data_IF_543780848454
#
_entry.id   IF_543780848454
#
_cell.length_a   1.000
_cell.length_b   1.000
_cell.length_c   1.000
_cell.angle_alpha   90.00
_cell.angle_beta   90.00
_cell.angle_gamma   90.00
#
_symmetry.space_group_name_H-M   'P 1'
#
loop_
_entity.id
_entity.type
_entity.pdbx_description
1 polymer ?
#
# COMPACT_ATOMS: atom_id res chain seq x y z
N UNK A 1 9.11 -29.48 -4.90
CA UNK A 1 8.70 -29.68 -3.42
C UNK A 1 8.56 -28.12 -2.98
N UNK A 2 7.78 -27.75 -2.51
CA UNK A 2 7.23 -26.34 -2.17
C UNK A 2 8.03 -25.78 -0.96
N UNK A 3 8.38 -24.83 -1.33
CA UNK A 3 9.08 -23.48 -0.89
C UNK A 3 8.82 -23.61 1.04
N UNK A 4 8.85 -23.67 2.02
CA UNK A 4 8.74 -23.01 3.60
C UNK A 4 8.17 -22.40 3.30
N UNK A 5 7.24 -22.23 4.21
CA UNK A 5 7.35 -20.87 4.25
C UNK A 5 7.79 -20.04 5.13
N UNK A 6 7.75 -18.46 5.02
CA UNK A 6 8.39 -17.17 5.75
C UNK A 6 7.59 -17.67 7.70
N UNK A 7 8.88 -17.67 8.34
CA UNK A 7 8.26 -17.20 9.33
C UNK A 7 8.77 -15.50 9.68
N UNK A 8 7.58 -15.03 9.52
CA UNK A 8 7.96 -13.68 9.89
C UNK A 8 8.65 -13.16 11.41
N UNK A 9 9.18 -12.43 11.86
CA UNK A 9 9.81 -11.93 13.17
C UNK A 9 8.95 -11.25 13.50
N UNK A 10 8.42 -11.41 14.95
CA UNK A 10 7.16 -10.90 16.08
C UNK A 10 7.93 -9.38 15.37
N UNK A 11 8.50 -8.34 15.22
CA UNK A 11 8.51 -7.45 15.42
C UNK A 11 7.93 -7.06 13.78
N UNK A 12 8.24 -7.58 12.59
CA UNK A 12 7.67 -7.61 11.31
C UNK A 12 5.92 -7.86 11.31
N UNK A 13 5.86 -8.99 11.74
CA UNK A 13 4.45 -9.33 11.95
C UNK A 13 3.50 -7.97 12.69
N UNK A 14 4.18 -7.73 13.56
CA UNK A 14 3.47 -6.41 14.26
C UNK A 14 3.78 -5.47 13.92
N UNK A 15 4.44 -5.06 12.79
CA UNK A 15 4.54 -3.86 11.62
C UNK A 15 3.66 -3.92 10.95
N UNK A 16 3.20 -5.18 9.51
CA UNK A 16 1.81 -5.54 8.92
C UNK A 16 0.36 -5.39 9.90
N UNK A 17 0.42 -6.29 10.63
CA UNK A 17 -0.70 -5.77 11.27
C UNK A 17 -1.47 -4.42 12.21
N UNK A 18 -0.43 -3.72 12.44
CA UNK A 18 -0.53 -2.28 12.35
C UNK A 18 -0.82 -1.63 10.95
N UNK A 19 -0.16 -1.63 10.07
CA UNK A 19 -0.50 -1.61 8.93
C UNK A 19 -1.59 -1.58 8.31
N UNK A 20 -2.16 -3.26 8.73
CA UNK A 20 -3.73 -3.59 8.22
C UNK A 20 -4.86 -2.95 9.34
N UNK A 21 -4.36 -2.55 10.61
CA UNK A 21 -5.63 -2.05 11.27
C UNK A 21 -5.20 -0.56 10.90
N UNK A 22 -4.21 0.37 10.64
CA UNK A 22 -4.37 1.83 9.90
C UNK A 22 -5.46 2.14 8.81
N UNK A 23 -5.33 0.98 7.66
CA UNK A 23 -6.04 0.83 6.32
C UNK A 23 -7.88 0.91 7.11
N UNK A 24 -7.91 0.00 7.88
CA UNK A 24 -9.57 0.03 8.33
C UNK A 24 -9.85 1.13 9.25
N UNK A 25 -9.19 2.28 9.61
CA UNK A 25 -9.12 3.11 10.62
C UNK A 25 -9.28 4.58 10.07
N UNK A 26 -10.76 5.14 10.98
CA UNK A 26 -10.56 6.45 9.90
C UNK A 26 -9.83 7.49 9.87
N UNK A 27 -9.33 8.18 8.64
CA UNK A 27 -8.51 8.84 8.13
C UNK A 27 -8.55 10.02 8.93
N UNK A 28 -9.44 10.37 9.51
CA UNK A 28 -9.32 11.64 10.24
C UNK A 28 -9.47 11.78 11.76
N UNK A 29 -9.29 10.42 12.19
CA UNK A 29 -9.55 9.89 13.78
C UNK A 29 -7.74 10.20 14.25
N UNK A 30 -8.06 10.10 16.22
CA UNK A 30 -7.00 10.41 16.35
C UNK A 30 -6.06 9.30 16.47
N UNK A 31 -7.08 8.15 16.58
CA UNK A 31 -6.75 6.86 16.34
C UNK A 31 -5.35 6.89 15.11
N UNK A 32 -5.86 6.85 14.00
CA UNK A 32 -5.39 7.11 12.82
C UNK A 32 -4.00 7.63 12.84
N UNK A 33 -3.92 8.77 13.60
CA UNK A 33 -2.88 9.65 13.91
C UNK A 33 -2.05 8.26 14.71
N UNK A 34 -2.49 7.97 15.72
CA UNK A 34 -1.62 6.95 16.62
C UNK A 34 -0.81 5.85 15.54
N UNK A 35 -1.65 5.59 15.18
CA UNK A 35 -1.04 4.04 14.11
C UNK A 35 -0.13 4.57 12.91
N UNK A 36 -0.74 5.66 12.40
CA UNK A 36 0.62 6.04 11.73
C UNK A 36 2.21 6.66 12.62
N UNK A 37 1.91 7.34 13.06
CA UNK A 37 3.29 7.79 14.69
C UNK A 37 3.65 6.15 14.74
N UNK A 38 2.99 5.29 14.96
CA UNK A 38 3.46 3.80 15.10
C UNK A 38 3.91 2.98 14.12
N UNK A 39 3.64 3.44 13.06
CA UNK A 39 4.48 3.13 11.54
C UNK A 39 5.74 3.64 11.18
N UNK A 40 5.13 5.38 11.28
CA UNK A 40 6.25 6.06 10.65
C UNK A 40 7.55 6.33 11.58
N UNK A 41 7.37 6.56 13.13
CA UNK A 41 8.05 6.62 13.81
C UNK A 41 7.67 8.36 14.21
N UNK A 42 8.07 9.09 13.50
CA UNK A 42 7.90 10.80 13.58
C UNK A 42 7.23 11.24 12.24
N UNK A 43 6.68 12.34 12.28
CA UNK A 43 6.34 13.21 11.29
C UNK A 43 5.72 14.61 11.88
N UNK A 44 6.12 15.82 11.56
CA UNK A 44 5.30 16.84 11.56
C UNK A 44 4.46 17.24 10.41
N UNK A 45 2.86 17.43 10.41
CA UNK A 45 2.20 17.71 9.15
C UNK A 45 1.37 16.21 8.55
N UNK A 46 0.44 17.13 7.69
CA UNK A 46 0.02 15.87 6.65
C UNK A 46 1.55 15.59 5.73
N UNK A 47 1.72 16.56 5.10
CA UNK A 47 2.72 16.17 3.82
C UNK A 47 3.93 15.25 3.89
N UNK A 48 4.18 15.64 5.64
CA UNK A 48 5.62 14.70 6.23
C UNK A 48 5.30 13.11 6.51
N UNK A 49 3.78 12.96 6.75
CA UNK A 49 3.49 11.90 7.44
C UNK A 49 2.95 10.67 5.84
N UNK A 50 2.58 11.66 5.19
CA UNK A 50 2.37 10.62 3.43
C UNK A 50 3.57 10.38 2.87
N UNK A 51 4.93 10.75 2.89
CA UNK A 51 6.15 10.64 3.11
C UNK A 51 6.93 9.45 3.79
N UNK A 52 6.69 10.08 4.96
CA UNK A 52 7.25 8.75 5.93
C UNK A 52 6.24 7.43 5.96
N UNK A 53 5.32 7.62 6.00
CA UNK A 53 4.56 6.23 5.59
C UNK A 53 4.84 5.33 4.37
N UNK A 54 5.02 6.71 3.38
CA UNK A 54 5.70 5.71 2.08
C UNK A 54 6.93 5.00 2.07
N UNK A 55 7.90 6.04 2.59
CA UNK A 55 9.38 5.29 3.08
C UNK A 55 9.21 3.99 3.74
N UNK A 56 8.63 4.09 5.13
CA UNK A 56 8.57 3.13 5.61
C UNK A 56 8.07 1.74 5.33
N UNK A 57 7.11 2.23 4.88
CA UNK A 57 6.48 0.95 4.38
C UNK A 57 6.69 0.29 3.28
N UNK A 58 7.60 0.67 1.82
CA UNK A 58 8.28 0.68 1.09
C UNK A 58 9.74 0.27 1.47
N UNK A 59 10.60 0.11 2.20
CA UNK A 59 11.31 -0.34 2.82
C UNK A 59 11.26 -1.69 3.57
N UNK A 60 10.09 -1.56 4.31
CA UNK A 60 9.53 -3.07 4.64
C UNK A 60 9.35 -4.09 3.68
N UNK A 61 8.34 -3.65 2.96
CA UNK A 61 8.22 -4.58 1.16
C UNK A 61 9.50 -4.74 0.46
N UNK A 62 10.16 -3.74 0.26
CA UNK A 62 11.46 -4.11 -0.41
C UNK A 62 12.60 -5.13 0.04
N UNK A 63 12.77 -4.84 1.36
CA UNK A 63 13.07 -5.73 2.46
C UNK A 63 12.75 -7.02 2.36
N UNK A 64 11.43 -7.66 1.99
CA UNK A 64 10.16 -8.93 2.50
C UNK A 64 10.82 -9.66 0.51
N UNK A 65 11.42 -8.50 -0.47
CA UNK A 65 11.34 -8.55 -1.86
C UNK A 65 12.79 -9.34 -1.79
N UNK A 66 13.86 -8.56 -1.14
CA UNK A 66 15.09 -9.21 -1.64
C UNK A 66 15.31 -10.71 -0.68
N UNK A 67 14.34 -10.77 0.45
CA UNK A 67 14.57 -12.18 0.68
C UNK A 67 13.61 -13.12 0.08
N UNK A 68 12.81 -12.46 -1.22
CA UNK A 68 12.05 -13.65 -1.70
C UNK A 68 10.91 -13.89 -1.33
N UNK A 69 10.35 -13.37 -0.15
CA UNK A 69 9.27 -13.74 0.67
C UNK A 69 7.71 -12.94 0.10
N UNK A 70 8.03 -11.89 -0.68
CA UNK A 70 6.88 -10.59 -0.71
C UNK A 70 5.74 -10.75 -1.90
N UNK A 71 5.33 -12.17 -1.67
CA UNK A 71 4.53 -12.16 -3.10
C UNK A 71 3.50 -13.40 -2.01
N UNK A 72 1.77 -13.01 -2.12
CA UNK A 72 0.99 -13.35 -1.01
C UNK A 72 0.73 -14.92 -1.28
N UNK A 73 1.64 -15.84 -2.02
CA UNK A 73 1.48 -16.91 -1.74
C UNK A 73 2.36 -17.77 -0.69
N UNK A 74 2.94 -16.97 -0.55
CA UNK A 74 4.19 -17.07 0.80
C UNK A 74 3.91 -17.59 2.09
N UNK A 75 2.78 -16.48 2.47
CA UNK A 75 1.76 -16.42 3.50
C UNK A 75 0.49 -17.07 3.04
N UNK A 76 0.20 -17.95 4.29
CA UNK A 76 -1.40 -18.41 4.28
C UNK A 76 -2.31 -18.01 5.75
N UNK A 77 -3.49 -18.33 5.75
CA UNK A 77 -4.46 -17.57 6.89
C UNK A 77 -4.36 -16.23 7.08
N UNK A 78 -4.86 -16.26 8.04
CA UNK A 78 -4.72 -14.85 8.56
C UNK A 78 -3.79 -14.00 8.25
N UNK A 79 -2.16 -14.76 8.14
CA UNK A 79 -1.28 -13.80 7.27
C UNK A 79 -1.22 -13.23 6.44
N UNK A 80 -1.84 -14.34 5.66
CA UNK A 80 -1.68 -14.17 4.01
C UNK A 80 -3.20 -12.50 3.97
N UNK A 81 -4.38 -12.66 4.56
CA UNK A 81 -5.05 -11.33 4.68
C UNK A 81 -4.02 -10.02 4.86
N UNK A 82 -3.25 -9.87 6.12
CA UNK A 82 -2.53 -9.12 6.55
C UNK A 82 -1.77 -8.76 5.68
N UNK A 83 -0.72 -9.49 5.21
CA UNK A 83 -0.02 -8.74 4.06
C UNK A 83 -0.69 -8.17 3.11
N UNK A 84 -1.91 -9.04 2.22
CA UNK A 84 -2.57 -8.52 1.22
C UNK A 84 -3.25 -7.34 1.44
N UNK A 85 -3.65 -7.00 2.62
CA UNK A 85 -3.54 -5.44 3.18
C UNK A 85 -2.69 -4.51 3.06
N UNK A 86 -1.71 -4.85 3.29
CA UNK A 86 -0.41 -4.21 3.96
C UNK A 86 0.35 -4.11 2.37
N UNK A 87 0.15 -4.63 1.08
CA UNK A 87 0.92 -4.26 0.01
C UNK A 87 -0.31 -3.77 -0.74
N UNK A 88 -1.40 -3.55 -0.63
CA UNK A 88 -2.45 -2.58 -0.66
C UNK A 88 -2.59 -1.36 -0.63
N UNK A 89 -1.29 -1.35 0.97
CA UNK A 89 -1.39 -0.27 1.73
C UNK A 89 0.30 0.29 1.01
N UNK A 90 1.00 -0.37 0.77
CA UNK A 90 2.49 -0.06 -0.07
C UNK A 90 1.94 0.52 -1.53
N UNK A 91 1.36 -0.47 -2.16
CA UNK A 91 1.04 0.38 -3.51
C UNK A 91 0.13 1.95 -3.46
N UNK A 92 -0.83 1.71 -2.42
CA UNK A 92 -1.23 3.27 -2.53
C UNK A 92 -0.49 4.16 -2.07
N UNK A 93 -0.10 3.91 -1.56
CA UNK A 93 1.16 5.11 -0.70
C UNK A 93 2.36 5.49 -1.64
N UNK A 94 2.81 3.95 -2.45
CA UNK A 94 3.71 4.56 -2.98
C UNK A 94 3.42 5.55 -5.12
N UNK A 95 2.58 5.09 -4.68
CA UNK A 95 2.21 6.18 -6.58
C UNK A 95 0.60 7.22 -5.68
N UNK A 96 0.89 7.63 -4.54
CA UNK A 96 0.32 8.65 -3.88
C UNK A 96 0.19 9.87 -4.84
N UNK A 97 1.29 10.79 -4.88
CA UNK A 97 1.23 11.99 -5.56
C UNK A 97 1.05 11.60 -6.78
N UNK A 98 0.88 10.32 -7.67
CA UNK A 98 0.73 10.24 -8.89
C UNK A 98 -0.76 9.94 -8.94
N UNK A 99 -1.82 9.74 -8.31
CA UNK A 99 -3.05 9.55 -8.09
C UNK A 99 -3.37 11.31 -7.93
N UNK A 100 -2.58 12.46 -7.10
CA UNK A 100 -2.97 13.23 -6.50
C UNK A 100 -3.08 13.92 -8.32
N UNK A 101 -1.75 14.23 -8.92
CA UNK A 101 -1.85 14.85 -10.58
C UNK A 101 -2.75 14.48 -11.33
N UNK A 102 -2.89 13.26 -10.86
CA UNK A 102 -4.26 12.18 -12.00
C UNK A 102 -5.80 13.08 -11.57
N UNK A 103 -5.83 13.68 -10.39
CA UNK A 103 -6.76 14.03 -10.08
C UNK A 103 -7.04 15.37 -10.20
N UNK A 104 -5.80 15.96 -9.79
CA UNK A 104 -5.72 17.83 -10.25
C UNK A 104 -5.94 17.90 -11.78
N UNK A 105 -5.64 16.57 -12.59
CA UNK A 105 -5.10 16.80 -14.26
C UNK A 105 -6.89 16.41 -14.86
N UNK A 106 -7.65 15.25 -14.22
CA UNK A 106 -8.89 15.33 -14.32
C UNK A 106 -9.90 16.28 -14.26
N UNK A 107 -9.32 17.28 -12.83
CA UNK A 107 -10.51 18.12 -12.12
C UNK A 107 -10.06 19.43 -13.65
N UNK A 108 -9.11 19.65 -13.73
CA UNK A 108 -8.82 21.04 -15.09
C UNK A 108 -9.67 20.47 -15.65
N UNK A 109 -9.23 18.79 -16.54
CA UNK A 109 -10.17 18.83 -18.19
C UNK A 109 -11.67 18.58 -18.22
N UNK A 110 -11.98 18.29 -17.00
CA UNK A 110 -13.49 18.35 -16.72
C UNK A 110 -14.18 16.86 -17.64
N UNK A 111 -15.32 16.73 -18.40
CA UNK A 111 -15.25 15.07 -18.62
C UNK A 111 -14.50 14.32 -19.24
N UNK A 112 -13.40 14.92 -20.11
CA UNK A 112 -12.73 14.30 -20.75
C UNK A 112 -11.44 13.90 -19.97
N UNK A 113 -11.39 12.13 -19.86
CA UNK A 113 -10.86 11.18 -19.33
C UNK A 113 -9.46 12.03 -19.74
N UNK A 114 -8.30 11.62 -18.39
CA UNK A 114 -7.16 11.82 -18.33
C UNK A 114 -6.66 10.20 -18.36
N UNK A 115 -5.22 10.65 -19.49
CA UNK A 115 -4.38 8.78 -19.06
C UNK A 115 -3.49 9.35 -17.63
N UNK A 116 -3.67 8.13 -17.16
CA UNK A 116 -3.24 7.34 -16.31
C UNK A 116 -1.44 6.88 -16.50
N UNK A 117 -0.41 7.84 -16.88
CA UNK A 117 0.98 7.42 -17.32
C UNK A 117 1.64 5.89 -16.59
N UNK A 118 1.18 5.99 -15.28
CA UNK A 118 1.63 5.30 -14.01
C UNK A 118 1.13 3.98 -13.67
N UNK A 119 -0.31 3.91 -14.48
CA UNK A 119 -1.09 2.93 -14.25
C UNK A 119 -0.66 1.65 -14.25
N UNK A 120 0.32 1.58 -15.38
CA UNK A 120 1.31 0.38 -15.62
C UNK A 120 2.25 0.06 -14.90
N UNK A 121 2.67 0.84 -14.20
CA UNK A 121 3.79 0.55 -12.88
C UNK A 121 2.95 -0.42 -11.60
N UNK A 122 1.39 0.28 -11.41
CA UNK A 122 0.90 0.09 -10.23
C UNK A 122 0.44 -1.24 -10.77
N UNK A 123 -0.11 -1.48 -11.43
CA UNK A 123 -0.28 -2.96 -11.94
C UNK A 123 -0.02 -4.24 -11.97
N UNK A 124 1.49 -3.54 -12.87
CA UNK A 124 3.06 -4.67 -12.24
C UNK A 124 3.49 -4.50 -10.85
N UNK A 125 3.39 -4.02 -10.11
CA UNK A 125 3.49 -3.76 -8.81
C UNK A 125 2.65 -4.99 -8.09
N UNK A 126 1.31 -4.55 -8.29
CA UNK A 126 0.34 -5.33 -7.68
C UNK A 126 0.26 -7.45 -8.08
N UNK A 127 0.73 -7.28 -9.66
CA UNK A 127 0.79 -8.61 -10.26
C UNK A 127 2.20 -8.82 -9.42
N UNK A 128 3.28 -8.47 -8.97
CA UNK A 128 4.72 -8.87 -8.14
C UNK A 128 3.98 -9.33 -6.96
N UNK A 129 3.12 -8.43 -6.56
CA UNK A 129 2.64 -9.01 -5.04
C UNK A 129 1.70 -10.24 -4.63
N UNK A 130 1.28 -10.59 -6.05
CA UNK A 130 0.42 -12.05 -6.25
C UNK A 130 -0.94 -11.77 -6.89
N UNK A 131 -1.50 -10.35 -6.77
CA UNK A 131 -2.76 -10.16 -6.83
C UNK A 131 -3.10 -10.39 -8.33
N UNK A 132 -4.50 -10.80 -8.82
CA UNK A 132 -4.74 -11.07 -10.11
C UNK A 132 -4.66 -9.59 -10.83
N UNK A 133 -4.56 -10.00 -12.50
CA UNK A 133 -4.61 -8.72 -13.34
C UNK A 133 -6.25 -7.96 -13.02
N UNK A 134 -7.47 -8.57 -12.97
CA UNK A 134 -8.62 -7.89 -12.95
C UNK A 134 -8.99 -7.19 -11.46
N UNK A 135 -8.30 -7.94 -10.73
CA UNK A 135 -8.37 -7.36 -8.98
C UNK A 135 -7.14 -6.06 -8.99
N UNK A 136 -6.04 -6.19 -9.60
CA UNK A 136 -5.45 -5.35 -9.80
C UNK A 136 -5.91 -3.94 -10.35
N UNK A 137 -6.84 -4.05 -11.40
CA UNK A 137 -7.46 -3.30 -12.28
C UNK A 137 -8.54 -2.44 -11.11
N UNK A 138 -9.49 -3.34 -10.54
CA UNK A 138 -10.03 -2.95 -9.59
C UNK A 138 -9.54 -2.27 -7.99
N UNK A 139 -8.23 -2.74 -7.87
CA UNK A 139 -7.35 -1.53 -6.39
C UNK A 139 -7.04 -0.38 -7.19
N UNK A 140 -6.35 -0.10 -8.60
CA UNK A 140 -6.26 1.02 -9.19
C UNK A 140 -7.41 2.05 -8.99
N UNK A 141 -8.73 1.89 -9.73
CA UNK A 141 -10.01 2.09 -9.09
C UNK A 141 -9.73 2.67 -7.82
N UNK A 142 -10.16 1.79 -6.91
CA UNK A 142 -10.04 1.83 -6.09
C UNK A 142 -9.27 2.81 -4.83
N UNK A 143 -8.01 3.02 -5.23
CA UNK A 143 -7.00 4.17 -5.27
C UNK A 143 -7.39 5.49 -5.60
N UNK A 144 -7.76 5.58 -6.83
CA UNK A 144 -8.25 6.51 -7.17
C UNK A 144 -9.61 7.18 -6.78
N UNK A 145 -10.77 6.45 -6.55
CA UNK A 145 -11.67 7.11 -5.61
C UNK A 145 -11.44 7.24 -4.54
N UNK A 146 -10.74 6.50 -3.74
CA UNK A 146 -10.37 7.22 -2.20
C UNK A 146 -9.15 8.16 -2.03
N UNK A 147 -8.42 8.69 -3.25
CA UNK A 147 -7.77 9.95 -3.26
C UNK A 147 -8.57 11.50 -3.43
N UNK A 148 -9.86 10.80 -4.57
CA UNK A 148 -10.75 11.92 -5.07
C UNK A 148 -11.64 12.46 -3.80
#
# INVERSE_FOLDING_TARGET
MARPKPVLDPKEREFWLTISQAAFTNPFSDQRYALDLKIAGRFEGEAERVEALKKVVCEHADKLESQGWAHLRDFSGAEREVMRIGFLFEAFHRFYHEFDQLIADQSKAGDTSCRAPFASEVLALLARRGFAAEEGVRFFGIFYQLRR
#
